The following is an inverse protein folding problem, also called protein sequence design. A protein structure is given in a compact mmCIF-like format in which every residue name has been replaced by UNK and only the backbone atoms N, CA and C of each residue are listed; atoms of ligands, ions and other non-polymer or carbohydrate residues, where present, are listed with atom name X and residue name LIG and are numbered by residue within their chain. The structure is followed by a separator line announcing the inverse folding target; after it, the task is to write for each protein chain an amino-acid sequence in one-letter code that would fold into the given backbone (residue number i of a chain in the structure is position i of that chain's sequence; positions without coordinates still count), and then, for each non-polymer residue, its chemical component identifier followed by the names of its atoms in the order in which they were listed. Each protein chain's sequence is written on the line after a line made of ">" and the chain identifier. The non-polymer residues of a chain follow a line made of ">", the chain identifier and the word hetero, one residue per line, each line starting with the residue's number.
data_IF_530833156686
#
_entry.id   IF_530833156686
#
_cell.length_a   1.000
_cell.length_b   1.000
_cell.length_c   1.000
_cell.angle_alpha   90.00
_cell.angle_beta   90.00
_cell.angle_gamma   90.00
#
_symmetry.space_group_name_H-M   'P 1'
#
loop_
_entity.id
_entity.type
_entity.pdbx_description
1 polymer ?
#
# COMPACT_ATOMS: atom_id res chain seq x y z
N UNK A 1 -17.96 -24.60 -67.53
CA UNK A 1 -17.08 -23.22 -68.09
C UNK A 1 -17.02 -22.26 -66.69
N UNK A 2 -16.29 -22.05 -66.57
CA UNK A 2 -14.82 -21.85 -66.38
C UNK A 2 -14.19 -21.21 -65.13
N UNK A 3 -13.05 -21.95 -64.60
CA UNK A 3 -12.24 -21.91 -63.34
C UNK A 3 -11.58 -20.97 -62.53
N UNK A 4 -11.35 -21.69 -61.48
CA UNK A 4 -10.36 -21.40 -60.30
C UNK A 4 -8.75 -20.26 -61.00
N UNK A 5 -8.49 -19.47 -60.36
CA UNK A 5 -7.09 -19.16 -60.11
C UNK A 5 -6.72 -19.04 -59.14
N UNK A 6 -6.15 -19.94 -58.38
CA UNK A 6 -4.69 -19.95 -56.84
C UNK A 6 -3.73 -19.59 -57.88
N UNK A 7 -2.93 -18.72 -57.38
CA UNK A 7 -1.43 -18.57 -57.76
C UNK A 7 -0.36 -19.60 -57.39
N UNK A 8 0.25 -20.73 -57.36
CA UNK A 8 1.31 -21.49 -56.66
C UNK A 8 2.57 -20.86 -57.03
N UNK A 9 3.70 -21.02 -56.36
CA UNK A 9 5.08 -20.97 -56.84
C UNK A 9 5.85 -21.34 -55.28
N UNK A 10 5.92 -22.86 -55.50
CA UNK A 10 7.44 -24.10 -55.51
C UNK A 10 8.47 -23.01 -54.34
N UNK A 11 8.96 -23.79 -53.45
CA UNK A 11 9.94 -25.15 -53.42
C UNK A 11 10.83 -24.85 -53.85
N UNK A 12 11.64 -25.23 -53.19
CA UNK A 12 13.34 -25.81 -53.06
C UNK A 12 13.72 -26.47 -52.04
N UNK A 13 13.97 -27.61 -52.15
CA UNK A 13 14.59 -29.05 -52.13
C UNK A 13 15.71 -29.17 -51.89
N UNK A 14 16.20 -30.39 -50.72
CA UNK A 14 17.31 -31.22 -50.18
C UNK A 14 18.21 -30.75 -49.98
N UNK A 15 19.11 -31.60 -49.01
CA UNK A 15 18.97 -32.72 -48.60
C UNK A 15 20.15 -32.96 -47.35
N UNK A 16 20.13 -33.67 -46.37
CA UNK A 16 21.10 -34.83 -46.04
C UNK A 16 21.29 -34.47 -44.84
N UNK A 17 20.98 -35.47 -43.37
CA UNK A 17 21.12 -36.95 -43.70
C UNK A 17 22.26 -37.53 -42.47
N UNK A 18 21.51 -38.02 -41.55
CA UNK A 18 22.53 -38.65 -40.94
C UNK A 18 21.43 -39.54 -39.72
N UNK A 19 21.36 -40.83 -40.20
CA UNK A 19 20.79 -41.98 -39.45
C UNK A 19 21.93 -42.51 -38.86
N UNK A 20 22.15 -42.17 -37.78
CA UNK A 20 22.88 -43.32 -36.87
C UNK A 20 21.90 -44.37 -35.73
N UNK A 21 22.80 -45.55 -36.06
CA UNK A 21 21.69 -46.55 -35.60
C UNK A 21 21.49 -46.96 -34.07
N UNK A 22 20.29 -47.10 -33.20
CA UNK A 22 20.50 -47.55 -31.82
C UNK A 22 20.55 -48.38 -31.95
N UNK A 23 21.62 -48.71 -30.41
CA UNK A 23 21.87 -49.88 -29.93
C UNK A 23 21.17 -50.65 -28.81
N UNK A 24 20.36 -51.56 -28.59
CA UNK A 24 19.62 -52.26 -27.40
C UNK A 24 20.11 -52.53 -26.07
N UNK A 25 19.64 -52.40 -25.24
CA UNK A 25 19.70 -53.06 -23.66
C UNK A 25 20.66 -53.80 -23.13
N UNK A 26 20.77 -53.33 -21.73
CA UNK A 26 21.34 -54.21 -20.85
C UNK A 26 21.12 -54.13 -19.57
N UNK A 27 20.47 -55.72 -19.30
CA UNK A 27 19.57 -55.63 -17.75
C UNK A 27 20.31 -56.18 -16.91
N UNK A 28 19.91 -56.14 -15.28
CA UNK A 28 20.72 -57.08 -14.55
C UNK A 28 19.66 -57.80 -13.82
N UNK A 29 19.91 -58.59 -13.74
CA UNK A 29 19.65 -59.75 -12.94
C UNK A 29 18.45 -59.79 -11.48
N UNK A 30 17.75 -60.60 -11.10
CA UNK A 30 17.15 -61.12 -10.43
C UNK A 30 17.75 -62.14 -9.56
N UNK A 31 17.99 -62.27 -8.26
CA UNK A 31 18.17 -63.52 -7.47
C UNK A 31 16.82 -64.08 -6.70
N UNK A 32 17.20 -65.06 -5.94
CA UNK A 32 15.79 -65.80 -5.99
C UNK A 32 14.79 -66.15 -4.53
N UNK A 33 14.20 -66.15 -5.23
CA UNK A 33 13.01 -67.12 -3.84
C UNK A 33 13.26 -68.03 -2.63
N UNK A 34 12.81 -67.58 -1.32
CA UNK A 34 12.61 -68.90 -0.58
C UNK A 34 12.67 -67.76 1.37
N UNK A 35 11.96 -67.82 1.21
CA UNK A 35 10.97 -68.61 1.96
C UNK A 35 11.72 -69.03 3.76
N UNK A 36 9.90 -69.17 4.32
CA UNK A 36 10.05 -68.88 5.72
C UNK A 36 10.01 -67.92 6.92
N UNK A 37 8.87 -67.92 7.82
CA UNK A 37 8.35 -67.12 8.55
C UNK A 37 9.63 -67.35 10.23
N UNK A 38 9.72 -65.93 11.05
CA UNK A 38 10.13 -66.31 12.18
C UNK A 38 9.97 -65.25 13.01
N UNK A 39 8.69 -65.41 14.19
CA UNK A 39 8.72 -64.22 15.07
C UNK A 39 10.25 -64.13 15.81
N UNK A 40 10.86 -62.83 16.37
CA UNK A 40 10.98 -62.56 17.92
C UNK A 40 11.05 -61.26 18.22
N UNK A 41 10.43 -60.99 19.23
CA UNK A 41 10.97 -59.49 20.07
C UNK A 41 11.96 -59.06 20.49
N UNK A 42 12.64 -58.01 20.50
CA UNK A 42 13.30 -57.01 20.72
C UNK A 42 13.80 -55.59 21.49
N UNK A 43 13.91 -55.24 22.46
CA UNK A 43 13.95 -53.36 22.88
C UNK A 43 14.75 -52.91 22.71
N UNK A 44 14.59 -51.46 22.46
CA UNK A 44 15.38 -50.12 23.12
C UNK A 44 16.72 -49.77 22.46
N UNK A 45 16.65 -48.45 22.19
CA UNK A 45 18.00 -47.74 21.52
C UNK A 45 17.58 -46.10 20.69
N UNK A 46 17.32 -45.09 21.91
CA UNK A 46 17.91 -43.92 21.45
C UNK A 46 18.44 -43.07 20.20
N UNK A 47 18.01 -42.36 19.82
CA UNK A 47 18.78 -40.96 19.84
C UNK A 47 18.00 -39.95 18.60
N UNK A 48 17.73 -38.67 18.93
CA UNK A 48 18.00 -37.76 17.69
C UNK A 48 16.74 -36.84 17.60
N UNK A 49 17.18 -35.76 18.83
CA UNK A 49 16.81 -34.06 18.76
C UNK A 49 15.39 -33.88 18.10
N UNK A 50 14.60 -33.57 19.02
CA UNK A 50 14.13 -31.92 19.67
C UNK A 50 14.41 -30.52 19.33
N UNK A 51 13.53 -30.15 18.92
CA UNK A 51 13.16 -28.50 19.20
C UNK A 51 12.07 -27.70 18.18
N UNK A 52 11.01 -27.63 18.93
CA UNK A 52 10.40 -26.38 19.54
C UNK A 52 10.89 -24.95 18.66
N UNK A 53 9.32 -24.54 17.88
CA UNK A 53 8.05 -23.96 18.36
C UNK A 53 7.64 -23.16 19.68
N UNK A 54 7.55 -22.14 19.44
CA UNK A 54 6.95 -21.03 20.51
C UNK A 54 7.35 -19.88 19.67
N UNK A 55 6.38 -18.65 19.81
CA UNK A 55 5.79 -18.12 20.69
C UNK A 55 6.01 -16.93 21.00
N UNK A 56 5.22 -15.72 20.09
CA UNK A 56 5.79 -14.45 20.55
C UNK A 56 4.51 -13.82 21.24
N UNK A 57 4.92 -13.50 22.76
CA UNK A 57 4.14 -12.97 23.82
C UNK A 57 3.59 -11.84 23.40
N UNK A 58 2.39 -11.07 24.07
CA UNK A 58 1.84 -9.94 24.34
C UNK A 58 3.05 -8.86 25.04
N UNK A 59 2.94 -7.37 24.68
CA UNK A 59 3.44 -6.39 25.81
C UNK A 59 2.61 -5.58 26.10
N UNK A 60 1.86 -5.58 27.16
CA UNK A 60 1.11 -4.46 27.81
C UNK A 60 0.93 -3.97 29.31
N UNK A 61 2.09 -2.90 29.49
CA UNK A 61 1.67 -2.24 31.16
C UNK A 61 2.91 -1.29 30.99
N UNK A 62 2.72 -0.02 31.38
CA UNK A 62 2.04 0.55 32.59
C UNK A 62 1.98 2.26 32.18
N UNK A 63 1.72 3.22 32.34
CA UNK A 63 1.71 4.50 33.25
C UNK A 63 1.80 4.75 34.59
N UNK A 64 2.68 5.17 35.15
CA UNK A 64 2.37 5.67 36.76
C UNK A 64 3.53 6.61 36.77
N UNK A 65 2.93 8.31 36.88
CA UNK A 65 3.57 8.90 37.52
C UNK A 65 4.66 9.50 38.35
N UNK A 66 5.24 10.77 38.97
CA UNK A 66 6.31 11.54 39.24
C UNK A 66 6.70 11.45 40.18
N UNK A 67 7.46 12.33 40.88
CA UNK A 67 8.40 13.66 40.35
C UNK A 67 9.91 13.77 40.67
N UNK A 68 11.09 14.55 40.31
CA UNK A 68 11.99 15.39 41.00
C UNK A 68 13.32 14.92 40.87
N UNK A 69 14.02 15.52 40.24
CA UNK A 69 15.64 16.15 41.24
C UNK A 69 15.78 17.55 40.33
N UNK A 70 16.04 18.25 41.05
CA UNK A 70 16.37 19.88 40.89
C UNK A 70 18.01 19.59 41.26
N UNK A 71 18.69 20.01 40.07
CA UNK A 71 20.31 20.90 40.75
C UNK A 71 20.60 21.90 40.23
N UNK A 72 20.53 23.03 41.60
CA UNK A 72 20.32 24.27 40.90
C UNK A 72 22.09 25.13 41.39
N UNK A 73 22.14 26.33 40.78
CA UNK A 73 22.99 27.08 41.24
C UNK A 73 23.49 27.63 39.97
N UNK A 74 23.95 28.46 39.39
CA UNK A 74 24.75 29.19 38.51
C UNK A 74 24.73 30.28 37.93
N UNK A 75 24.88 31.47 38.43
CA UNK A 75 24.76 32.75 38.27
C UNK A 75 25.49 33.65 36.96
N UNK A 76 24.86 34.38 36.25
CA UNK A 76 25.33 35.79 35.71
C UNK A 76 26.31 35.73 34.07
N UNK A 77 26.00 35.83 33.23
CA UNK A 77 26.16 36.97 32.24
C UNK A 77 25.17 37.19 31.44
N UNK A 78 24.75 38.73 31.48
CA UNK A 78 23.90 39.54 30.45
C UNK A 78 25.17 39.80 29.09
N UNK A 79 24.36 39.22 28.28
CA UNK A 79 24.82 40.62 26.80
C UNK A 79 24.88 40.03 25.63
N UNK A 80 23.80 39.91 24.43
CA UNK A 80 23.92 39.86 23.19
C UNK A 80 22.50 39.43 22.64
N UNK A 81 21.57 39.80 22.10
CA UNK A 81 20.70 40.11 21.37
C UNK A 81 20.78 40.30 20.45
N UNK A 82 20.82 40.20 18.90
CA UNK A 82 21.09 40.22 17.63
C UNK A 82 19.26 40.15 17.40
N UNK A 83 18.94 41.93 17.25
CA UNK A 83 17.33 41.55 16.38
C UNK A 83 18.17 41.57 15.19
N UNK A 84 17.18 40.73 14.47
CA UNK A 84 16.81 41.16 12.74
C UNK A 84 15.72 40.12 12.45
N UNK A 85 14.64 40.64 12.11
CA UNK A 85 13.34 39.88 11.60
C UNK A 85 12.75 38.78 11.68
N UNK A 86 12.21 38.59 12.77
CA UNK A 86 10.87 37.95 13.13
C UNK A 86 10.05 38.70 12.51
N UNK A 87 9.68 38.00 11.47
CA UNK A 87 8.92 38.47 9.89
C UNK A 87 7.44 38.36 10.98
N UNK A 88 6.65 39.24 11.06
CA UNK A 88 5.47 39.22 11.34
C UNK A 88 4.45 38.73 10.31
N UNK A 89 4.48 37.60 9.68
CA UNK A 89 3.09 37.05 8.91
C UNK A 89 1.71 37.30 9.54
N UNK A 90 2.07 38.39 9.90
CA UNK A 90 0.48 39.11 10.10
C UNK A 90 -0.16 39.38 8.25
N UNK A 91 -0.97 38.18 8.59
CA UNK A 91 -1.72 38.10 7.31
C UNK A 91 -2.57 38.40 7.06
N UNK A 92 -2.84 39.50 6.11
CA UNK A 92 -3.82 40.95 6.27
C UNK A 92 -5.07 40.05 6.48
N UNK A 93 -5.79 41.12 7.05
CA UNK A 93 -7.19 40.63 7.93
C UNK A 93 -8.03 40.17 6.18
N UNK A 94 -7.95 41.30 5.58
CA UNK A 94 -8.93 41.48 4.08
C UNK A 94 -8.20 39.76 3.20
N UNK A 95 -6.85 39.54 3.24
CA UNK A 95 -6.72 38.34 2.44
C UNK A 95 -7.14 36.89 2.75
N UNK A 96 -7.23 36.88 4.15
CA UNK A 96 -8.11 35.88 5.26
C UNK A 96 -9.59 35.69 4.69
N UNK A 97 -9.98 36.89 4.65
CA UNK A 97 -11.23 36.74 4.32
C UNK A 97 -11.93 36.54 2.82
N UNK A 98 -11.42 37.16 1.76
CA UNK A 98 -11.21 36.63 0.54
C UNK A 98 -10.82 35.34 -0.02
N UNK A 99 -10.00 34.89 0.59
CA UNK A 99 -9.75 33.65 0.78
C UNK A 99 -11.21 32.04 1.51
N UNK A 100 -11.55 33.10 2.00
CA UNK A 100 -12.77 32.02 2.42
C UNK A 100 -13.82 32.32 2.21
N UNK A 101 -14.50 33.46 0.96
CA UNK A 101 -15.27 33.70 0.15
C UNK A 101 -15.05 32.94 -1.12
N UNK A 102 -13.75 33.06 -1.87
CA UNK A 102 -13.43 32.12 -3.02
C UNK A 102 -14.18 30.49 -2.51
N UNK A 103 -13.74 29.90 -1.64
CA UNK A 103 -13.78 28.71 -1.34
C UNK A 103 -15.02 28.47 -1.20
N UNK A 104 -16.03 28.92 -0.31
CA UNK A 104 -17.45 29.31 -0.08
C UNK A 104 -18.34 29.11 -1.73
N UNK A 105 -17.94 30.48 -2.75
CA UNK A 105 -18.48 30.40 -4.43
C UNK A 105 -17.87 29.47 -4.81
N UNK A 106 -16.61 28.90 -4.71
CA UNK A 106 -16.32 27.16 -5.37
C UNK A 106 -17.43 26.61 -5.00
N UNK A 107 -17.28 25.98 -3.90
CA UNK A 107 -18.47 25.31 -3.19
C UNK A 107 -19.68 25.78 -3.61
N UNK A 108 -19.98 26.40 -3.48
CA UNK A 108 -21.25 26.77 -4.30
C UNK A 108 -21.93 26.60 -6.00
N UNK A 109 -20.75 27.14 -6.47
CA UNK A 109 -20.63 26.43 -7.86
C UNK A 109 -20.23 25.08 -8.46
N UNK A 110 -19.60 24.45 -7.56
CA UNK A 110 -19.14 22.88 -7.48
C UNK A 110 -20.43 22.19 -7.17
N UNK A 111 -21.21 22.49 -6.62
CA UNK A 111 -22.67 21.82 -5.70
C UNK A 111 -23.55 21.13 -6.86
N UNK A 112 -23.66 19.74 -6.96
CA UNK A 112 -24.08 19.06 -7.89
C UNK A 112 -26.14 19.92 -7.52
N UNK A 113 -26.96 20.54 -8.73
CA UNK A 113 -28.28 21.08 -8.51
C UNK A 113 -29.20 20.12 -9.20
N UNK A 114 -28.57 19.25 -10.39
CA UNK A 114 -29.25 18.50 -10.83
C UNK A 114 -29.41 16.77 -10.98
N UNK A 115 -30.39 15.72 -11.19
CA UNK A 115 -29.68 14.43 -10.81
C UNK A 115 -28.97 14.03 -11.78
N UNK A 116 -28.46 14.61 -13.12
CA UNK A 116 -27.60 14.30 -13.64
C UNK A 116 -25.86 14.53 -12.95
N UNK A 117 -26.08 15.94 -12.48
CA UNK A 117 -24.76 16.42 -12.33
C UNK A 117 -24.26 15.11 -10.84
N UNK A 118 -25.34 14.92 -10.15
CA UNK A 118 -25.38 14.09 -9.25
C UNK A 118 -24.74 12.55 -9.35
N UNK A 119 -24.89 12.34 -10.61
CA UNK A 119 -24.91 10.74 -11.01
C UNK A 119 -23.34 11.09 -11.80
N UNK A 120 -23.09 12.54 -12.64
CA UNK A 120 -21.81 12.10 -13.09
C UNK A 120 -20.54 12.65 -11.64
N UNK A 121 -21.25 13.13 -10.43
CA UNK A 121 -20.36 13.25 -9.59
C UNK A 121 -19.66 11.78 -8.71
N UNK A 122 -21.06 10.83 -8.55
CA UNK A 122 -20.98 9.51 -8.30
C UNK A 122 -20.47 8.45 -8.37
N UNK A 123 -20.69 8.46 -9.97
CA UNK A 123 -20.12 7.73 -10.88
C UNK A 123 -18.88 7.87 -11.75
N UNK A 124 -18.99 9.25 -12.35
CA UNK A 124 -17.44 9.52 -12.76
C UNK A 124 -16.48 10.41 -12.16
N UNK A 125 -16.42 11.02 -11.40
CA UNK A 125 -15.79 12.07 -10.34
C UNK A 125 -15.21 11.28 -9.59
N UNK A 126 -16.01 10.94 -8.37
CA UNK A 126 -15.48 10.79 -7.56
C UNK A 126 -14.72 8.82 -7.42
N UNK A 127 -15.14 8.06 -8.35
CA UNK A 127 -14.55 7.02 -8.78
C UNK A 127 -12.84 7.25 -9.63
N UNK A 128 -13.03 7.95 -10.16
CA UNK A 128 -11.74 8.72 -10.43
C UNK A 128 -10.88 9.29 -9.86
N UNK A 129 -10.97 10.33 -9.31
CA UNK A 129 -10.17 11.03 -8.52
C UNK A 129 -9.64 9.96 -7.38
N UNK A 130 -10.56 9.05 -6.51
CA UNK A 130 -10.15 8.13 -5.25
C UNK A 130 -9.57 7.46 -6.22
N UNK A 131 -9.38 6.45 -7.37
CA UNK A 131 -8.14 5.68 -7.99
C UNK A 131 -7.04 6.70 -8.17
N UNK A 132 -7.12 7.96 -8.79
CA UNK A 132 -6.06 8.35 -8.46
C UNK A 132 -4.74 8.92 -7.54
N UNK A 133 -5.99 9.01 -6.65
CA UNK A 133 -5.40 9.26 -4.99
C UNK A 133 -4.87 8.17 -4.51
N UNK A 134 -5.32 6.66 -4.59
CA UNK A 134 -5.17 6.26 -4.05
C UNK A 134 -3.40 5.18 -4.95
N UNK A 135 -3.75 5.39 -6.04
CA UNK A 135 -2.42 5.09 -6.98
C UNK A 135 -1.49 6.00 -6.61
N UNK A 136 -1.74 7.12 -5.87
CA UNK A 136 -0.30 7.87 -6.25
C UNK A 136 -0.57 7.79 -4.42
N UNK A 137 -1.20 7.62 -3.16
CA UNK A 137 -0.73 7.74 -1.97
C UNK A 137 -0.20 6.23 -1.98
N UNK A 138 -0.86 5.16 -2.18
CA UNK A 138 -1.01 3.78 -1.87
C UNK A 138 -0.12 3.11 -2.79
N UNK A 139 -0.50 3.17 -4.24
CA UNK A 139 0.80 2.55 -5.24
C UNK A 139 1.89 2.91 -5.34
N UNK A 140 2.15 4.39 -5.71
CA UNK A 140 3.40 4.76 -6.08
C UNK A 140 4.02 5.04 -4.12
N UNK A 141 3.36 6.04 -3.38
CA UNK A 141 4.52 6.69 -2.19
C UNK A 141 4.65 5.25 -0.75
N UNK A 142 3.83 4.12 -1.08
CA UNK A 142 3.70 3.66 0.05
C UNK A 142 3.74 1.86 -0.77
N UNK A 143 3.28 1.28 -1.37
CA UNK A 143 3.57 0.41 -2.09
C UNK A 143 5.41 0.68 -3.55
N UNK A 144 5.22 1.21 -3.88
CA UNK A 144 6.40 1.45 -4.97
C UNK A 144 7.60 1.57 -4.33
N UNK A 145 7.68 2.67 -3.46
CA UNK A 145 9.11 3.01 -2.72
C UNK A 145 9.18 1.64 -1.39
N UNK A 146 8.46 1.05 -0.89
CA UNK A 146 8.76 0.04 0.10
C UNK A 146 9.19 -0.83 -0.79
N UNK A 147 8.95 -1.30 -1.90
CA UNK A 147 9.56 -2.06 -3.26
C UNK A 147 10.52 -2.40 -3.48
N UNK A 148 10.85 -1.01 -4.11
CA UNK A 148 12.61 -0.27 -5.07
C UNK A 148 13.37 0.21 -3.77
N UNK A 149 12.99 0.58 -2.31
CA UNK A 149 14.31 1.27 -1.81
C UNK A 149 14.28 0.11 -0.90
N UNK A 150 13.22 -1.08 0.08
CA UNK A 150 13.68 -1.56 0.73
C UNK A 150 13.09 -0.97 2.25
N UNK A 151 11.79 0.26 1.78
CA UNK A 151 11.81 0.95 3.22
C UNK A 151 10.49 0.28 3.87
N UNK A 152 10.33 0.25 4.87
CA UNK A 152 9.12 -0.51 5.75
C UNK A 152 8.06 0.28 5.35
N UNK A 153 7.11 -0.24 4.62
CA UNK A 153 5.65 -0.07 4.28
C UNK A 153 4.83 0.90 5.18
N UNK A 154 5.12 0.84 6.70
CA UNK A 154 4.62 1.33 7.82
C UNK A 154 5.31 2.51 7.66
N UNK A 155 6.18 2.96 7.61
CA UNK A 155 6.84 3.90 7.97
C UNK A 155 6.38 5.01 6.80
N UNK A 156 5.80 4.60 5.86
CA UNK A 156 6.04 5.36 4.10
C UNK A 156 4.25 5.25 4.40
N UNK A 157 3.59 4.53 5.25
CA UNK A 157 2.44 4.43 5.57
C UNK A 157 2.43 6.38 6.29
N UNK A 158 2.86 6.21 7.70
CA UNK A 158 2.65 7.56 8.04
C UNK A 158 3.17 8.76 7.36
N UNK A 159 4.19 8.61 6.39
CA UNK A 159 4.44 9.88 5.96
C UNK A 159 3.43 10.25 5.00
N UNK A 160 3.26 9.37 3.99
CA UNK A 160 1.89 8.96 3.22
C UNK A 160 0.64 9.74 3.58
N UNK A 161 0.28 9.77 4.50
CA UNK A 161 -0.93 10.33 5.40
C UNK A 161 -1.15 11.35 5.58
N UNK A 162 0.28 11.66 6.15
CA UNK A 162 0.56 13.26 6.47
C UNK A 162 0.64 14.31 5.57
N UNK A 163 1.10 13.81 4.35
CA UNK A 163 1.19 14.34 2.96
C UNK A 163 -0.26 14.74 2.15
N UNK A 164 -1.14 13.32 2.68
CA UNK A 164 -2.66 13.27 1.99
C UNK A 164 -3.29 14.40 2.75
N UNK A 165 -3.14 14.66 4.30
CA UNK A 165 -3.67 15.74 5.11
C UNK A 165 -3.36 16.65 4.59
N UNK A 166 -2.59 16.60 4.36
CA UNK A 166 -1.76 18.16 3.95
C UNK A 166 -1.92 18.72 2.63
N UNK A 167 -2.23 18.18 1.52
CA UNK A 167 -2.96 18.00 0.52
C UNK A 167 -4.43 18.70 0.31
N UNK A 168 -4.99 18.38 2.02
CA UNK A 168 -6.24 18.54 2.20
C UNK A 168 -6.98 20.06 2.85
N UNK A 169 -5.90 20.72 2.88
CA UNK A 169 -6.00 22.21 3.59
C UNK A 169 -7.27 22.95 3.23
N UNK A 170 -7.78 22.57 2.07
CA UNK A 170 -9.12 23.36 1.84
C UNK A 170 -10.36 23.04 2.94
N UNK A 171 -10.59 21.44 3.68
CA UNK A 171 -11.39 21.05 4.64
C UNK A 171 -10.98 22.26 5.87
N UNK A 172 -9.93 22.79 6.22
CA UNK A 172 -9.48 23.66 7.50
C UNK A 172 -9.02 22.81 7.78
N UNK A 173 -8.07 22.81 9.49
CA UNK A 173 -6.96 22.13 10.17
C UNK A 173 -7.66 21.38 11.02
N UNK A 174 -8.82 21.39 11.17
CA UNK A 174 -9.47 20.06 11.78
C UNK A 174 -10.32 18.49 10.60
N UNK A 175 -10.20 19.38 9.69
CA UNK A 175 -10.41 18.39 8.44
C UNK A 175 -9.37 17.87 7.75
N UNK A 176 -8.03 18.49 7.99
CA UNK A 176 -6.93 18.11 7.71
C UNK A 176 -6.42 17.21 8.43
N UNK A 177 -6.46 17.00 9.70
CA UNK A 177 -6.13 16.34 10.80
C UNK A 177 -6.95 15.13 10.71
N UNK A 178 -8.61 14.94 9.93
CA UNK A 178 -9.20 13.76 9.97
C UNK A 178 -9.00 12.99 8.93
N UNK A 179 -8.73 13.90 7.97
CA UNK A 179 -8.21 13.46 6.45
C UNK A 179 -7.04 12.84 6.20
N UNK A 180 -5.80 13.53 7.25
CA UNK A 180 -4.27 12.26 7.68
C UNK A 180 -4.55 11.29 8.18
N UNK A 181 -6.12 10.86 9.16
CA UNK A 181 -6.21 10.35 9.73
C UNK A 181 -6.93 8.53 9.43
N UNK A 182 -8.21 9.56 7.99
CA UNK A 182 -8.18 8.15 7.24
C UNK A 182 -7.44 8.00 5.89
N UNK A 183 -6.81 8.65 5.92
CA UNK A 183 -5.27 8.45 4.81
C UNK A 183 -4.40 7.33 5.54
N UNK A 184 -4.71 7.52 6.68
CA UNK A 184 -3.49 6.42 8.03
C UNK A 184 -4.77 5.05 7.83
N UNK A 185 -5.30 5.32 7.61
CA UNK A 185 -6.62 4.00 7.76
C UNK A 185 -6.45 3.29 6.34
N UNK A 186 -6.76 4.24 5.28
CA UNK A 186 -6.95 3.53 4.29
C UNK A 186 -5.82 2.87 3.40
N UNK A 187 -4.16 3.61 4.17
CA UNK A 187 -3.20 3.13 3.69
C UNK A 187 -2.92 1.74 4.42
N UNK A 188 -3.32 1.56 5.56
CA UNK A 188 -3.39 0.17 6.52
C UNK A 188 -4.57 -0.55 5.86
N UNK A 189 -5.39 -0.20 5.07
CA UNK A 189 -5.96 -1.34 4.38
C UNK A 189 -5.18 -2.09 3.16
N UNK A 190 -4.32 -1.03 2.61
CA UNK A 190 -3.61 -1.56 1.41
C UNK A 190 -2.63 -2.14 1.86
N UNK A 191 -1.47 -2.22 2.96
CA UNK A 191 -0.22 -3.05 3.42
C UNK A 191 -1.34 -3.90 4.00
N UNK A 192 -2.37 -3.99 4.53
CA UNK A 192 -2.94 -5.47 5.37
C UNK A 192 -3.44 -6.31 4.34
N UNK A 193 -4.11 -5.92 3.13
CA UNK A 193 -4.70 -6.73 2.39
C UNK A 193 -3.98 -6.81 0.47
N UNK A 194 -2.84 -5.80 0.74
CA UNK A 194 -2.21 -6.00 -0.51
C UNK A 194 -2.97 -5.75 -1.67
N UNK A 195 -4.25 -4.86 -1.92
CA UNK A 195 -5.12 -4.13 -2.53
C UNK A 195 -5.26 -3.16 -2.78
N UNK A 196 -5.25 -2.40 -3.96
CA UNK A 196 -5.43 -1.22 -4.42
C UNK A 196 -6.64 -0.39 -4.63
N UNK A 197 -7.39 -2.13 -4.96
CA UNK A 197 -8.57 -1.92 -5.05
C UNK A 197 -9.86 -1.81 -3.80
N UNK A 198 -9.19 -2.25 -3.35
CA UNK A 198 -9.72 -2.43 -1.64
C UNK A 198 -9.89 -1.30 -1.14
N UNK A 199 -8.67 -0.01 -1.07
CA UNK A 199 -8.28 0.93 -0.85
C UNK A 199 -9.35 2.03 -2.01
N UNK A 200 -8.91 1.97 -2.64
CA UNK A 200 -9.97 2.66 -3.67
C UNK A 200 -11.61 2.93 -3.41
N UNK A 201 -12.31 1.66 -3.13
CA UNK A 201 -13.32 1.56 -3.34
C UNK A 201 -13.68 1.98 -1.70
N UNK A 202 -12.81 2.07 -0.52
CA UNK A 202 -13.35 2.60 0.88
C UNK A 202 -13.05 3.72 0.66
N UNK A 203 -12.24 4.36 -0.11
CA UNK A 203 -12.23 5.70 0.00
C UNK A 203 -13.30 6.23 -0.59
N UNK A 204 -13.70 6.04 -2.05
CA UNK A 204 -14.75 5.81 -2.53
C UNK A 204 -16.14 6.07 -1.87
N UNK A 205 -16.11 5.23 -0.70
CA UNK A 205 -17.44 4.90 -0.02
C UNK A 205 -17.46 6.48 1.02
N UNK A 206 -16.13 6.66 1.56
CA UNK A 206 -16.30 7.60 2.05
C UNK A 206 -15.73 8.91 1.87
N UNK A 207 -15.85 9.10 0.47
CA UNK A 207 -16.28 10.64 -0.30
C UNK A 207 -17.89 10.20 -0.77
N UNK A 208 -18.24 9.41 -0.92
CA UNK A 208 -19.99 9.20 -1.51
C UNK A 208 -20.83 9.29 -0.45
N UNK A 209 -19.94 8.97 0.73
CA UNK A 209 -21.06 9.66 2.10
C UNK A 209 -21.15 10.26 2.50
N UNK A 210 -19.80 11.35 2.16
CA UNK A 210 -19.24 12.66 3.04
C UNK A 210 -20.19 13.83 2.37
N UNK A 211 -20.12 13.35 0.70
CA UNK A 211 -21.31 14.42 -0.02
C UNK A 211 -22.42 14.14 0.13
N UNK A 212 -23.23 12.86 0.30
CA UNK A 212 -24.24 12.35 -0.04
C UNK A 212 -24.94 13.60 1.47
N UNK A 213 -23.96 13.25 2.67
CA UNK A 213 -24.53 13.73 3.67
C UNK A 213 -24.47 15.16 3.90
N UNK A 214 -23.64 16.08 3.45
CA UNK A 214 -23.06 17.48 3.42
C UNK A 214 -23.84 18.32 1.98
N UNK A 215 -23.87 17.66 1.41
CA UNK A 215 -24.05 18.43 0.10
C UNK A 215 -25.48 19.40 0.24
N UNK A 216 -26.36 19.81 1.38
CA UNK A 216 -27.32 20.22 1.96
C UNK A 216 -27.00 21.48 2.03
#
# INVERSE_FOLDING_TARGET
>A
MGRLRVVRGRAVRRRGGDDSPVRPAARPHRPPTGGAAGEHRGHAGRAGRRGRRGGVARLRAAVGGPPGIVYGGGSSRRRGRPRHLARERRARPGVRLGGRRLRESLREALTPRTLREWAFLFLVALPVVAGFEELLFRGVLVGALATGFGVSPWLLTVGASVLFGAAHTAQGSVGVAVTALLGLALAAVFVLTDSLLAAAVAHYVVNAVEFGVHAR
#
